data_IF_391258329384
#
_entry.id   IF_391258329384
#
_cell.length_a   1.000
_cell.length_b   1.000
_cell.length_c   1.000
_cell.angle_alpha   90.00
_cell.angle_beta   90.00
_cell.angle_gamma   90.00
#
_symmetry.space_group_name_H-M   'P 1'
#
loop_
_entity.id
_entity.type
_entity.pdbx_description
1 polymer ?
#
# COMPACT_ATOMS: atom_id res chain seq x y z
N UNK A 1 -22.33 -5.36 8.97
CA UNK A 1 -22.45 -4.50 8.24
C UNK A 1 -22.92 -3.49 6.77
N UNK A 2 -23.09 -4.13 5.91
CA UNK A 2 -24.01 -3.24 5.04
C UNK A 2 -25.55 -2.91 5.47
N UNK A 3 -25.96 -3.89 5.80
CA UNK A 3 -27.29 -3.53 6.52
C UNK A 3 -27.42 -2.99 7.98
N UNK A 4 -26.31 -2.23 8.49
CA UNK A 4 -26.45 -1.96 9.40
C UNK A 4 -26.04 -0.21 9.22
N UNK A 5 -24.77 -0.11 8.54
CA UNK A 5 -24.51 1.19 7.97
C UNK A 5 -25.61 1.66 6.92
N UNK A 6 -26.70 1.09 5.97
CA UNK A 6 -27.61 1.82 4.95
C UNK A 6 -27.29 1.56 3.97
N UNK A 7 -25.69 1.50 3.67
CA UNK A 7 -24.51 2.11 2.75
C UNK A 7 -25.08 1.26 1.86
N UNK A 8 -25.26 2.00 -0.33
CA UNK A 8 -25.46 0.84 -1.29
C UNK A 8 -24.11 1.22 -2.31
N UNK A 9 -23.43 -0.05 -2.10
CA UNK A 9 -22.47 -0.33 -3.03
C UNK A 9 -22.81 -0.14 -4.27
N UNK A 10 -22.03 0.36 -5.51
CA UNK A 10 -21.54 0.52 -6.94
C UNK A 10 -21.35 -1.01 -6.92
N UNK A 11 -21.86 -1.45 -8.01
CA UNK A 11 -21.48 -2.87 -8.59
C UNK A 11 -20.06 -2.54 -9.73
N UNK A 12 -19.22 -2.69 -9.88
CA UNK A 12 -18.36 -2.57 -11.31
C UNK A 12 -19.10 -3.33 -12.11
N UNK A 13 -19.33 -3.24 -13.13
CA UNK A 13 -20.00 -3.92 -14.66
C UNK A 13 -18.94 -3.63 -15.42
N UNK A 14 -17.78 -2.80 -15.81
CA UNK A 14 -17.13 -2.73 -16.98
C UNK A 14 -15.96 -3.44 -16.74
N UNK A 15 -15.91 -4.57 -17.93
CA UNK A 15 -14.95 -5.62 -18.02
C UNK A 15 -13.31 -4.93 -17.08
N UNK A 16 -13.19 -3.83 -18.02
CA UNK A 16 -11.13 -3.21 -17.78
C UNK A 16 -11.16 -3.14 -16.33
N UNK A 17 -12.36 -2.02 -15.95
CA UNK A 17 -12.06 -1.86 -14.61
C UNK A 17 -11.82 -2.84 -13.01
N UNK A 18 -12.71 -3.88 -13.51
CA UNK A 18 -12.77 -5.16 -13.22
C UNK A 18 -11.58 -5.73 -12.90
N UNK A 19 -10.86 -5.95 -14.41
CA UNK A 19 -9.42 -6.65 -14.63
C UNK A 19 -8.40 -5.66 -13.77
N UNK A 20 -8.51 -4.25 -13.96
CA UNK A 20 -7.59 -3.51 -13.43
C UNK A 20 -7.51 -3.68 -11.66
N UNK A 21 -8.83 -3.43 -11.18
CA UNK A 21 -8.81 -3.37 -9.88
C UNK A 21 -8.53 -5.22 -8.86
N UNK A 22 -8.64 -5.57 -9.95
CA UNK A 22 -8.07 -7.55 -9.78
C UNK A 22 -6.49 -7.63 -9.83
N UNK A 23 -6.15 -6.64 -10.71
CA UNK A 23 -4.55 -6.75 -10.82
C UNK A 23 -3.75 -6.12 -9.58
N UNK A 24 -4.56 -4.85 -9.16
CA UNK A 24 -4.53 -3.79 -8.22
C UNK A 24 -4.19 -4.59 -6.55
N UNK A 25 -5.13 -5.78 -6.60
CA UNK A 25 -5.17 -6.53 -5.38
C UNK A 25 -3.82 -7.28 -4.79
N UNK A 26 -3.51 -6.96 -3.99
CA UNK A 26 -1.91 -7.02 -2.98
C UNK A 26 -2.66 -7.73 -1.49
N UNK A 27 -2.23 -9.30 -1.29
CA UNK A 27 -2.29 -9.76 0.24
C UNK A 27 -1.61 -8.91 1.49
N UNK A 28 -1.68 -9.92 2.15
CA UNK A 28 -0.75 -9.30 3.78
C UNK A 28 0.89 -9.27 3.30
N UNK A 29 1.48 -8.59 3.54
CA UNK A 29 3.03 -8.54 3.36
C UNK A 29 3.50 -9.38 4.33
N UNK A 30 4.71 -10.78 4.21
CA UNK A 30 5.09 -11.25 5.18
C UNK A 30 6.61 -11.09 4.88
N UNK A 31 7.45 -10.31 5.50
CA UNK A 31 9.34 -10.19 5.50
C UNK A 31 9.58 -10.80 6.47
N UNK A 32 11.04 -11.08 6.09
CA UNK A 32 11.59 -11.07 7.46
C UNK A 32 13.00 -10.45 6.93
N UNK A 33 13.42 -9.35 7.18
CA UNK A 33 14.48 -8.39 6.63
C UNK A 33 15.79 -9.34 7.14
N UNK A 34 16.03 -9.09 8.57
CA UNK A 34 17.13 -9.57 9.30
C UNK A 34 16.81 -11.28 10.16
N UNK A 35 17.93 -12.04 9.86
CA UNK A 35 17.73 -13.53 9.87
C UNK A 35 18.15 -14.06 11.74
N UNK A 36 18.75 -13.36 11.89
CA UNK A 36 18.75 -13.77 13.63
C UNK A 36 19.46 -11.92 14.26
N UNK A 37 18.42 -11.87 15.11
CA UNK A 37 18.68 -10.72 16.35
C UNK A 37 18.81 -11.12 17.46
N UNK A 38 19.41 -10.81 18.38
CA UNK A 38 19.75 -11.17 19.87
C UNK A 38 19.52 -9.72 20.72
N UNK A 39 18.75 -9.25 21.60
CA UNK A 39 18.73 -8.11 22.65
C UNK A 39 19.43 -8.73 23.35
N UNK A 40 20.58 -8.00 23.59
CA UNK A 40 21.44 -7.72 24.71
C UNK A 40 20.79 -7.44 26.37
N UNK A 41 19.76 -8.09 26.85
CA UNK A 41 18.89 -8.01 28.08
C UNK A 41 19.33 -8.26 29.47
N UNK A 42 19.48 -7.62 30.24
CA UNK A 42 20.38 -7.95 31.35
C UNK A 42 18.62 -9.51 32.40
N UNK A 43 17.50 -9.49 31.51
CA UNK A 43 16.98 -10.88 31.88
C UNK A 43 16.90 -11.81 31.37
N UNK A 44 18.19 -12.16 30.67
CA UNK A 44 18.09 -13.10 29.76
C UNK A 44 19.17 -13.45 29.57
N UNK A 45 19.66 -14.96 29.64
CA UNK A 45 20.61 -15.75 29.67
C UNK A 45 21.66 -15.31 28.53
N UNK A 46 23.27 -15.03 28.65
CA UNK A 46 24.21 -14.62 27.98
C UNK A 46 23.85 -12.95 28.01
N UNK A 47 23.55 -12.37 28.71
CA UNK A 47 23.89 -10.78 28.78
C UNK A 47 24.98 -10.55 28.98
N UNK A 48 25.48 -9.25 28.58
CA UNK A 48 27.03 -9.03 28.68
C UNK A 48 27.45 -7.66 29.38
N UNK A 49 27.89 -7.11 30.08
CA UNK A 49 27.54 -5.61 30.86
C UNK A 49 28.36 -5.02 30.04
N UNK A 50 29.48 -5.46 29.44
CA UNK A 50 29.97 -4.19 28.66
C UNK A 50 29.32 -3.87 27.44
N UNK A 51 28.35 -4.65 27.28
CA UNK A 51 27.65 -3.61 25.78
C UNK A 51 26.27 -2.95 26.16
N UNK A 52 26.12 -1.93 25.44
CA UNK A 52 25.14 -1.38 25.82
C UNK A 52 23.58 -2.61 25.62
N UNK A 53 22.33 -2.22 26.95
CA UNK A 53 21.56 -2.73 26.73
C UNK A 53 20.43 -2.76 25.36
N UNK A 54 19.86 -3.95 25.06
CA UNK A 54 18.83 -3.60 23.63
C UNK A 54 17.84 -4.50 24.19
N UNK A 55 16.57 -4.36 23.54
CA UNK A 55 15.18 -5.24 23.64
C UNK A 55 14.92 -5.77 21.85
N UNK A 56 14.28 -6.65 21.67
CA UNK A 56 12.53 -6.67 20.76
C UNK A 56 11.41 -6.55 21.53
N UNK A 57 11.01 -5.78 20.52
CA UNK A 57 9.29 -5.85 20.88
C UNK A 57 8.80 -6.23 19.79
N UNK A 58 7.29 -7.10 20.28
CA UNK A 58 6.94 -7.31 19.71
C UNK A 58 5.44 -6.66 19.22
N UNK A 59 5.32 -6.02 18.22
CA UNK A 59 4.06 -4.91 17.98
C UNK A 59 3.00 -5.53 17.45
N UNK A 60 1.98 -5.90 17.45
CA UNK A 60 0.61 -6.42 16.97
C UNK A 60 -0.47 -5.59 17.07
N UNK A 61 -1.60 -5.48 15.91
CA UNK A 61 -2.25 -4.58 15.85
C UNK A 61 -3.67 -5.26 15.85
N UNK A 62 -4.01 -4.73 16.72
CA UNK A 62 -5.62 -5.44 16.96
C UNK A 62 -6.53 -4.94 16.13
N UNK A 63 -7.32 -5.98 15.31
CA UNK A 63 -8.15 -5.93 14.19
C UNK A 63 -7.92 -4.82 12.90
N UNK A 64 -6.69 -5.41 12.72
CA UNK A 64 -5.88 -4.20 11.36
C UNK A 64 -6.79 -4.08 10.54
N UNK A 65 -7.87 -5.10 9.96
CA UNK A 65 -8.63 -4.72 8.95
C UNK A 65 -9.70 -4.16 9.33
N UNK A 66 -10.35 -4.34 10.57
CA UNK A 66 -11.42 -3.23 10.95
C UNK A 66 -10.87 -1.86 11.53
N UNK A 67 -10.01 -1.81 12.08
CA UNK A 67 -9.20 -0.31 11.54
C UNK A 67 -9.40 0.28 10.07
N UNK A 68 -8.64 -0.27 9.00
CA UNK A 68 -8.20 -0.12 8.08
C UNK A 68 -9.89 -0.25 6.96
N UNK A 69 -10.58 -0.82 7.57
CA UNK A 69 -12.13 -0.68 6.93
C UNK A 69 -13.11 0.59 7.55
N UNK A 70 -12.34 0.64 8.88
CA UNK A 70 -13.05 2.30 9.37
C UNK A 70 -12.87 3.59 8.58
N UNK A 71 -12.07 3.45 7.50
CA UNK A 71 -11.00 4.66 7.04
C UNK A 71 -11.89 5.24 5.75
N UNK A 72 -11.79 6.26 5.03
CA UNK A 72 -12.98 6.58 3.65
C UNK A 72 -12.48 5.05 2.46
N UNK A 73 -13.27 4.33 2.02
CA UNK A 73 -13.88 3.53 1.62
C UNK A 73 -14.48 3.90 0.59
N UNK A 74 -14.60 3.01 -0.82
CA UNK A 74 -14.99 3.15 -1.98
C UNK A 74 -16.19 2.96 -1.59
N UNK A 75 -17.29 3.73 -2.43
CA UNK A 75 -18.23 2.87 -2.23
C UNK A 75 -19.33 3.18 -3.50
N UNK A 76 -19.30 3.73 -4.69
CA UNK A 76 -19.80 4.04 -6.35
C UNK A 76 -19.09 5.29 -7.01
N UNK A 77 -19.67 5.12 -7.93
CA UNK A 77 -19.27 6.93 -9.20
C UNK A 77 -18.10 5.97 -9.59
N UNK A 78 -17.47 5.08 -9.61
CA UNK A 78 -16.81 4.31 -10.58
C UNK A 78 -16.37 4.98 -12.04
N UNK A 79 -15.41 5.54 -12.25
CA UNK A 79 -15.13 6.08 -14.00
C UNK A 79 -13.66 6.44 -14.21
N UNK A 80 -13.46 5.94 -15.41
CA UNK A 80 -12.07 6.40 -15.47
C UNK A 80 -11.94 8.07 -15.78
N UNK A 81 -10.83 8.51 -15.50
CA UNK A 81 -10.42 9.71 -15.34
C UNK A 81 -10.05 10.32 -17.29
N UNK A 82 -10.94 10.94 -17.32
CA UNK A 82 -11.13 11.65 -18.75
C UNK A 82 -10.26 12.95 -18.76
N UNK A 83 -9.51 13.29 -18.13
CA UNK A 83 -8.89 14.79 -18.09
C UNK A 83 -7.17 14.32 -18.44
N UNK A 84 -6.53 15.10 -18.41
CA UNK A 84 -4.70 15.05 -18.73
C UNK A 84 -4.15 14.67 -17.58
N UNK A 85 -3.91 13.78 -17.65
CA UNK A 85 -3.25 12.71 -17.12
C UNK A 85 -1.88 13.36 -16.09
N UNK A 86 -0.92 14.14 -16.47
CA UNK A 86 0.02 14.88 -15.60
C UNK A 86 -0.55 15.82 -14.80
N UNK A 87 -1.91 16.47 -15.16
CA UNK A 87 -3.04 17.42 -14.20
C UNK A 87 -3.30 16.06 -13.12
N UNK A 88 -3.56 14.62 -13.39
CA UNK A 88 -4.28 14.04 -12.51
C UNK A 88 -3.27 14.10 -11.02
N UNK A 89 -2.05 13.68 -11.51
CA UNK A 89 -0.84 14.05 -10.52
C UNK A 89 -0.41 14.98 -9.70
N UNK A 90 -1.00 16.22 -10.26
CA UNK A 90 -0.59 17.66 -9.25
C UNK A 90 -1.98 17.47 -8.54
N UNK A 91 -3.17 17.05 -8.91
CA UNK A 91 -4.27 17.04 -8.27
C UNK A 91 -4.44 16.34 -7.31
N UNK A 92 -3.25 14.98 -7.03
CA UNK A 92 -3.05 14.02 -6.04
C UNK A 92 -2.61 15.02 -4.71
N UNK A 93 -1.40 16.12 -5.24
CA UNK A 93 -1.37 16.83 -3.73
C UNK A 93 -1.97 17.01 -3.15
N UNK A 94 -3.52 18.08 -3.35
CA UNK A 94 -4.26 18.52 -2.90
C UNK A 94 -5.29 17.35 -2.44
N UNK A 95 -5.15 16.18 -2.37
CA UNK A 95 -6.48 15.04 -2.22
C UNK A 95 -5.64 14.92 -0.67
N UNK A 96 -6.68 14.72 0.34
CA UNK A 96 -6.84 14.34 1.83
C UNK A 96 -6.96 12.95 1.68
N UNK A 97 -7.07 12.32 2.97
CA UNK A 97 -7.53 11.02 3.21
C UNK A 97 -8.73 10.88 3.03
N UNK A 98 -9.45 12.56 3.43
CA UNK A 98 -11.00 12.09 3.92
C UNK A 98 -11.74 12.52 2.86
N UNK A 99 -11.46 13.20 1.41
CA UNK A 99 -11.75 13.69 0.24
C UNK A 99 -12.71 12.80 0.07
N UNK A 100 -13.92 13.28 -0.91
CA UNK A 100 -14.97 12.23 -1.22
C UNK A 100 -14.90 11.87 -2.53
N UNK A 101 -13.58 12.30 -3.34
CA UNK A 101 -13.45 11.42 -4.57
C UNK A 101 -12.18 10.70 -4.12
N UNK A 102 -11.94 9.67 -4.44
CA UNK A 102 -10.79 8.48 -4.16
C UNK A 102 -10.05 8.41 -5.91
N UNK A 103 -9.08 7.77 -5.89
CA UNK A 103 -8.39 7.53 -6.87
C UNK A 103 -7.45 6.20 -6.22
N UNK A 104 -7.85 5.11 -8.38
CA UNK A 104 -6.44 4.43 -8.45
C UNK A 104 -5.57 4.50 -9.50
N UNK A 105 -4.32 4.56 -9.54
CA UNK A 105 -3.63 4.87 -10.44
C UNK A 105 -3.00 3.41 -11.40
N UNK A 106 -2.60 3.56 -12.27
CA UNK A 106 -1.64 2.62 -13.14
C UNK A 106 -0.19 3.33 -13.46
N UNK A 107 0.53 3.09 -13.44
CA UNK A 107 1.71 4.47 -13.36
C UNK A 107 3.12 2.98 -13.34
N UNK A 108 3.98 3.94 -14.44
CA UNK A 108 5.35 3.50 -14.18
C UNK A 108 6.04 4.36 -13.11
N UNK A 109 6.81 3.57 -12.12
CA UNK A 109 7.56 4.19 -10.82
C UNK A 109 9.36 4.35 -10.92
N UNK A 110 10.06 4.89 -11.01
CA UNK A 110 11.47 4.49 -10.81
C UNK A 110 11.39 4.67 -8.98
N UNK A 111 12.51 4.10 -8.76
CA UNK A 111 12.82 3.33 -7.48
C UNK A 111 14.89 4.01 -7.57
N UNK A 112 14.46 5.46 -6.87
CA UNK A 112 16.44 5.61 -6.93
C UNK A 112 16.83 4.80 -6.11
N UNK A 113 18.62 4.44 -6.39
CA UNK A 113 19.44 3.34 -5.55
C UNK A 113 19.80 4.01 -4.71
N UNK A 114 19.83 5.18 -4.32
CA UNK A 114 19.82 6.33 -2.99
C UNK A 114 19.04 5.84 -2.20
N UNK A 115 17.86 5.43 -2.63
CA UNK A 115 17.28 5.20 -1.39
C UNK A 115 17.22 3.34 -1.10
N UNK A 116 18.19 2.60 -1.73
CA UNK A 116 17.96 1.44 -1.15
C UNK A 116 18.29 1.13 0.26
N UNK A 117 19.49 1.82 0.93
CA UNK A 117 19.66 1.33 1.90
C UNK A 117 18.53 1.41 3.23
N UNK A 118 17.95 3.14 2.99
CA UNK A 118 17.14 3.24 3.73
C UNK A 118 15.95 2.69 3.58
N UNK A 119 15.43 1.57 2.45
CA UNK A 119 14.52 1.40 2.68
C UNK A 119 14.41 -0.42 2.28
N UNK A 120 15.79 -0.85 2.90
CA UNK A 120 15.72 -2.09 2.07
C UNK A 120 15.04 -3.17 3.70
N UNK A 121 14.80 -3.02 4.50
CA UNK A 121 13.99 -3.43 5.34
C UNK A 121 12.48 -3.44 5.23
N UNK A 122 11.87 -2.20 4.34
CA UNK A 122 10.02 -2.54 3.82
C UNK A 122 9.91 -1.93 2.88
N UNK A 123 11.11 -2.20 1.68
CA UNK A 123 10.52 -1.44 0.40
C UNK A 123 8.94 -1.25 -0.20
N UNK A 124 8.57 0.01 -0.55
CA UNK A 124 7.29 0.62 -1.15
C UNK A 124 6.90 -0.41 -2.47
N UNK A 125 5.73 -0.28 -2.20
CA UNK A 125 4.88 -0.74 -3.24
C UNK A 125 5.10 -2.69 -3.82
N UNK A 126 5.07 -3.44 -2.76
CA UNK A 126 4.96 -4.92 -3.27
C UNK A 126 3.79 -5.63 -4.26
N UNK A 127 5.30 -6.48 -5.18
CA UNK A 127 4.33 -6.72 -6.54
C UNK A 127 4.24 -8.35 -6.20
N UNK A 128 3.03 -8.90 -6.80
CA UNK A 128 2.82 -10.43 -6.93
C UNK A 128 4.00 -10.90 -7.81
N UNK A 129 4.27 -11.63 -7.39
CA UNK A 129 5.16 -12.47 -8.99
C UNK A 129 5.80 -13.65 -8.01
N UNK A 130 6.21 -14.65 -9.19
CA UNK A 130 7.54 -15.78 -8.63
C UNK A 130 9.15 -15.29 -8.32
N UNK A 131 8.96 -15.57 -6.98
CA UNK A 131 10.13 -15.41 -6.82
C UNK A 131 11.16 -16.45 -7.50
N UNK A 132 12.93 -15.58 -8.02
CA UNK A 132 13.65 -16.76 -7.97
C UNK A 132 13.66 -18.09 -7.36
N UNK A 133 13.76 -19.39 -7.74
CA UNK A 133 13.71 -20.94 -7.32
C UNK A 133 12.23 -21.14 -6.60
N UNK A 134 11.52 -20.28 -6.45
CA UNK A 134 10.10 -20.74 -6.50
C UNK A 134 9.17 -20.97 -7.54
N UNK A 135 7.78 -22.05 -7.37
CA UNK A 135 6.90 -22.15 -8.02
C UNK A 135 5.59 -21.28 -8.01
N UNK A 136 5.65 -20.51 -6.75
CA UNK A 136 4.46 -20.16 -5.93
C UNK A 136 4.58 -18.66 -6.24
N UNK A 137 3.32 -17.75 -6.72
CA UNK A 137 3.21 -16.58 -6.40
C UNK A 137 3.24 -16.00 -5.15
N UNK A 138 3.66 -15.01 -4.67
CA UNK A 138 4.19 -14.33 -3.88
C UNK A 138 4.16 -12.99 -3.72
N UNK A 139 3.71 -12.35 -2.50
CA UNK A 139 3.75 -10.66 -2.17
C UNK A 139 5.17 -10.37 -2.49
N UNK A 140 5.94 -9.90 -2.88
CA UNK A 140 7.50 -9.34 -3.39
C UNK A 140 7.55 -7.92 -3.04
N UNK A 141 8.24 -7.70 -1.99
CA UNK A 141 8.58 -6.46 -1.67
C UNK A 141 9.92 -6.23 -2.22
N UNK A 142 10.33 -5.51 -3.49
CA UNK A 142 11.56 -5.30 -4.54
C UNK A 142 12.17 -4.06 -3.92
N UNK A 143 13.28 -3.55 -4.32
CA UNK A 143 13.53 -1.97 -4.70
C UNK A 143 13.77 -2.08 -5.81
N UNK A 144 13.00 -2.64 -7.00
CA UNK A 144 13.06 -2.52 -8.50
C UNK A 144 12.22 -1.54 -9.15
N UNK A 145 12.48 -0.85 -9.75
CA UNK A 145 11.72 0.01 -10.91
C UNK A 145 10.38 -0.89 -11.19
N UNK A 146 9.28 -0.14 -11.19
CA UNK A 146 7.73 -0.79 -11.51
C UNK A 146 7.06 0.12 -12.52
N UNK A 147 6.74 -1.23 -13.22
CA UNK A 147 6.00 -0.74 -14.05
C UNK A 147 4.36 -1.20 -14.57
N UNK A 148 3.37 -0.17 -14.86
CA UNK A 148 2.12 -0.47 -15.11
C UNK A 148 1.60 -1.13 -13.44
N UNK A 149 2.13 -0.23 -12.98
CA UNK A 149 1.62 -1.02 -11.22
C UNK A 149 0.82 -0.36 -10.64
N UNK A 150 -0.05 -1.20 -10.42
CA UNK A 150 -1.62 -0.27 -9.94
C UNK A 150 -1.75 -0.28 -8.29
N UNK A 151 -1.99 0.90 -7.82
CA UNK A 151 -1.75 1.50 -6.95
C UNK A 151 -3.03 2.94 -6.34
N UNK A 152 -3.35 2.60 -4.99
CA UNK A 152 -4.36 3.25 -4.48
C UNK A 152 -3.77 4.49 -4.31
N UNK A 153 -4.70 5.89 -4.39
CA UNK A 153 -3.92 7.05 -3.94
C UNK A 153 -3.00 7.41 -2.83
N UNK A 154 -3.48 6.86 -1.49
CA UNK A 154 -2.82 6.70 -0.41
C UNK A 154 -1.35 6.06 -0.09
N UNK A 155 -1.31 5.00 -0.96
CA UNK A 155 -0.06 4.29 -0.87
C UNK A 155 0.90 5.00 -2.17
N UNK A 156 0.49 5.65 -3.31
CA UNK A 156 1.19 6.15 -3.99
C UNK A 156 2.10 7.68 -3.73
N UNK A 157 0.55 8.21 -2.72
CA UNK A 157 0.97 9.69 -2.05
C UNK A 157 2.42 9.31 -1.03
N UNK A 158 2.24 8.35 0.21
CA UNK A 158 3.11 7.83 0.67
C UNK A 158 4.49 7.24 0.14
N UNK A 159 4.42 6.31 -0.95
CA UNK A 159 5.58 6.24 -1.80
C UNK A 159 6.41 7.27 -2.45
N UNK A 160 5.37 8.22 -3.02
CA UNK A 160 6.00 9.86 -3.75
C UNK A 160 6.68 10.78 -2.55
N UNK A 161 6.43 10.83 -1.52
CA UNK A 161 6.55 11.56 0.22
C UNK A 161 7.72 10.86 0.56
N UNK A 162 8.38 9.26 0.31
CA UNK A 162 9.75 8.73 0.79
C UNK A 162 10.51 8.81 -0.35
N UNK A 163 10.53 9.51 -1.46
CA UNK A 163 11.62 9.61 -2.12
C UNK A 163 11.58 8.76 -3.65
N UNK A 164 10.13 7.95 -3.79
CA UNK A 164 9.91 7.01 -5.41
C UNK A 164 9.47 8.02 -6.60
N UNK A 165 9.39 8.13 -7.46
CA UNK A 165 9.58 9.21 -8.86
C UNK A 165 8.29 8.65 -9.47
N UNK A 166 7.33 9.26 -9.84
CA UNK A 166 6.37 8.66 -10.92
C UNK A 166 6.72 9.09 -12.35
N UNK A 167 7.05 8.26 -13.39
CA UNK A 167 7.69 8.53 -14.28
C UNK A 167 6.59 8.90 -15.67
N UNK A 168 5.87 7.61 -15.72
CA UNK A 168 4.02 7.87 -16.13
C UNK A 168 3.07 6.97 -15.58
N UNK A 169 2.06 8.33 -15.67
CA UNK A 169 0.75 7.64 -15.91
C UNK A 169 -0.22 7.14 -17.01
N UNK A 170 0.02 5.73 -16.88
CA UNK A 170 -1.59 5.60 -17.94
C UNK A 170 -2.74 5.21 -18.04
N UNK A 171 -3.35 5.45 -16.77
CA UNK A 171 -4.72 5.64 -16.32
C UNK A 171 -4.90 6.01 -14.65
N UNK A 172 -6.30 6.30 -14.75
CA UNK A 172 -6.69 6.48 -13.81
C UNK A 172 -8.17 6.44 -13.52
N UNK A 173 -8.47 5.35 -12.32
CA UNK A 173 -10.01 4.98 -11.93
C UNK A 173 -9.88 5.65 -10.85
N UNK A 174 -11.25 6.90 -10.91
CA UNK A 174 -11.54 7.67 -9.80
C UNK A 174 -12.77 7.13 -9.52
N UNK A 175 -13.38 7.42 -7.74
CA UNK A 175 -14.05 7.00 -7.20
C UNK A 175 -14.87 7.59 -6.04
N UNK A 176 -15.84 7.33 -5.52
CA UNK A 176 -16.32 8.63 -4.47
C UNK A 176 -16.25 7.46 -3.62
N UNK A 177 -15.84 7.86 -2.04
CA UNK A 177 -15.30 7.46 -0.73
C UNK A 177 -16.12 7.83 0.32
N UNK A 178 -15.97 7.26 1.38
CA UNK A 178 -16.79 8.27 2.31
C UNK A 178 -16.00 6.80 3.65
N UNK A 179 -16.12 7.23 4.73
CA UNK A 179 -16.10 6.51 6.25
C UNK A 179 -17.31 5.43 6.52
N UNK A 180 -17.80 4.84 5.68
CA UNK A 180 -19.19 4.48 6.27
C UNK A 180 -18.90 3.34 6.67
N UNK A 181 -18.38 2.65 7.41
CA UNK A 181 -17.99 1.62 8.42
C UNK A 181 -17.25 2.23 9.56
N UNK A 182 -16.80 3.67 9.65
CA UNK A 182 -16.72 3.90 10.84
C UNK A 182 -17.46 4.10 12.37
N UNK A 183 -18.10 4.09 12.14
CA UNK A 183 -19.59 4.29 13.45
C UNK A 183 -19.99 2.76 13.76
N UNK A 184 -20.15 1.57 13.31
CA UNK A 184 -21.19 0.47 13.50
C UNK A 184 -20.42 0.09 14.76
#
# INVERSE_FOLDING_TARGET
MLRYTGVSLELLTDYDMILFMEQGIRGGLVQASERYCRANNPKTPGYDAEKPPSWLVYQDCNNLYGYAMGEYMPYGGFKWYEGDLDRSLELLDGMTDKSDVGRVYEVDIAYPDNLHDAHNDLPFLPRNGVPPGSKVNKLMATLERKERYIVHYRNLKQAISNGLIVEKVHRVLEFRQSAWLANI
#
